data_IF_039963956095
#
_entry.id   IF_039963956095
#
_cell.length_a   1.000
_cell.length_b   1.000
_cell.length_c   1.000
_cell.angle_alpha   90.00
_cell.angle_beta   90.00
_cell.angle_gamma   90.00
#
_symmetry.space_group_name_H-M   'P 1'
#
loop_
_entity.id
_entity.type
_entity.pdbx_description
1 polymer ?
#
# COMPACT_ATOMS: atom_id res chain seq x y z
N UNK A 1 0.01 18.01 19.19
CA UNK A 1 -0.43 16.72 18.53
C UNK A 1 -1.92 16.70 17.84
N UNK A 2 -2.48 17.99 17.61
CA UNK A 2 -3.96 18.11 16.68
C UNK A 2 -4.06 18.65 15.34
N UNK A 3 -2.58 18.62 15.16
CA UNK A 3 -2.54 19.61 13.49
C UNK A 3 -2.23 18.80 12.54
N UNK A 4 -2.01 17.38 12.72
CA UNK A 4 -1.76 16.52 11.97
C UNK A 4 -2.65 15.24 11.84
N UNK A 5 -3.16 14.58 10.84
CA UNK A 5 -3.59 13.43 10.62
C UNK A 5 -3.24 12.39 9.41
N UNK A 6 -3.55 11.37 9.06
CA UNK A 6 -3.57 10.54 7.94
C UNK A 6 -4.36 9.63 7.36
N UNK A 7 -3.89 9.75 5.82
CA UNK A 7 -5.03 9.34 4.71
C UNK A 7 -4.32 8.28 4.45
N UNK A 8 -5.16 6.54 4.27
CA UNK A 8 -4.03 5.89 3.76
C UNK A 8 -5.36 5.18 2.15
N UNK A 9 -4.84 5.76 0.96
CA UNK A 9 -5.61 5.34 0.02
C UNK A 9 -5.69 4.11 -0.34
N UNK A 10 -6.62 3.33 -0.35
CA UNK A 10 -7.19 2.01 -0.48
C UNK A 10 -8.27 2.19 -1.50
N UNK A 11 -8.75 3.00 -2.26
CA UNK A 11 -10.09 3.06 -3.27
C UNK A 11 -9.48 2.77 -4.57
N UNK A 12 -8.05 2.09 -5.00
CA UNK A 12 -7.79 1.47 -6.22
C UNK A 12 -8.31 0.65 -6.55
N UNK A 13 -8.77 0.31 -7.76
CA UNK A 13 -8.80 -1.47 -8.63
C UNK A 13 -8.12 -2.28 -8.35
N UNK A 14 -6.56 -2.05 -8.39
CA UNK A 14 -5.66 -3.32 -8.43
C UNK A 14 -5.91 -4.01 -10.11
N UNK A 15 -6.48 -3.22 -10.72
CA UNK A 15 -6.30 -4.05 -12.51
C UNK A 15 -5.05 -4.84 -12.98
N UNK A 16 -4.33 -4.55 -12.45
CA UNK A 16 -2.62 -5.00 -12.89
C UNK A 16 -2.07 -6.30 -11.80
N UNK A 17 -2.95 -6.26 -10.81
CA UNK A 17 -3.02 -7.72 -10.57
C UNK A 17 -4.19 -8.71 -10.57
N UNK A 18 -4.86 -8.47 -11.56
CA UNK A 18 -6.36 -9.12 -12.25
C UNK A 18 -5.70 -10.49 -12.70
N UNK A 19 -6.36 -11.99 -12.23
CA UNK A 19 -7.56 -12.22 -11.33
C UNK A 19 -7.46 -11.65 -10.02
N UNK A 20 -6.35 -11.87 -9.67
CA UNK A 20 -6.39 -11.88 -8.27
C UNK A 20 -7.48 -10.70 -7.21
N UNK A 21 -7.54 -9.66 -8.30
CA UNK A 21 -8.00 -8.76 -7.55
C UNK A 21 -9.71 -8.53 -8.05
N UNK A 22 -9.88 -9.67 -8.71
CA UNK A 22 -11.43 -9.86 -9.21
C UNK A 22 -12.82 -10.15 -7.91
N UNK A 23 -12.07 -10.63 -6.63
CA UNK A 23 -12.72 -10.92 -5.83
C UNK A 23 -12.11 -10.61 -4.18
N UNK A 24 -10.60 -9.92 -4.22
CA UNK A 24 -10.20 -9.11 -3.02
C UNK A 24 -9.92 -8.11 -3.41
N UNK A 25 -10.32 -6.88 -2.92
CA UNK A 25 -9.68 -5.42 -3.52
C UNK A 25 -8.08 -5.70 -3.21
N UNK A 26 -7.28 -4.74 -3.91
CA UNK A 26 -5.69 -4.94 -3.47
C UNK A 26 -5.15 -4.31 -1.89
N UNK A 27 -5.83 -3.58 -1.63
CA UNK A 27 -5.57 -3.15 -0.21
C UNK A 27 -5.97 -4.31 0.96
N UNK A 28 -6.28 -5.62 0.41
CA UNK A 28 -6.65 -6.89 1.20
C UNK A 28 -6.10 -7.87 0.89
N UNK A 29 -5.05 -7.66 0.04
CA UNK A 29 -4.30 -8.54 -0.38
C UNK A 29 -3.03 -8.82 0.66
N UNK A 30 -2.53 -10.07 1.19
CA UNK A 30 -1.68 -10.58 1.82
C UNK A 30 -0.42 -10.16 1.07
N UNK A 31 0.57 -9.39 2.01
CA UNK A 31 1.92 -9.52 1.60
C UNK A 31 2.62 -10.25 3.41
N UNK A 32 3.48 -11.19 3.40
CA UNK A 32 4.09 -11.77 4.57
C UNK A 32 2.78 -12.15 5.18
N UNK A 33 1.79 -12.52 4.88
CA UNK A 33 0.24 -13.04 6.16
C UNK A 33 -0.20 -11.83 6.45
N UNK A 34 -0.10 -10.78 5.97
CA UNK A 34 -0.80 -9.72 6.72
C UNK A 34 -1.46 -8.93 5.45
N UNK A 35 -2.50 -8.27 5.60
CA UNK A 35 -3.25 -7.53 4.73
C UNK A 35 -2.58 -6.51 4.66
N UNK A 36 -2.16 -5.91 3.24
CA UNK A 36 -1.53 -4.80 2.72
C UNK A 36 -2.39 -3.16 3.42
N UNK A 37 -3.30 -3.26 3.70
CA UNK A 37 -4.18 -2.03 4.48
C UNK A 37 -3.55 -2.41 6.12
N UNK A 38 -4.07 -3.07 6.61
CA UNK A 38 -3.13 -3.81 7.86
C UNK A 38 -1.15 -3.02 8.21
N UNK A 39 -0.70 -3.44 7.88
CA UNK A 39 0.68 -3.23 7.14
C UNK A 39 0.72 -1.44 6.82
N UNK A 40 -0.17 -0.81 6.24
CA UNK A 40 -0.32 0.33 6.20
C UNK A 40 -0.48 1.29 6.97
N UNK A 41 -1.83 0.42 7.55
CA UNK A 41 -2.59 1.20 9.22
C UNK A 41 -0.68 1.27 9.83
N UNK A 42 -0.47 -0.03 10.35
CA UNK A 42 0.76 -0.46 11.48
C UNK A 42 1.90 0.96 11.26
N UNK A 43 1.76 1.29 9.91
CA UNK A 43 3.33 2.06 9.42
C UNK A 43 2.43 3.41 10.04
N UNK A 44 1.36 4.30 9.36
CA UNK A 44 1.13 4.97 9.84
C UNK A 44 0.46 5.16 11.79
N UNK A 45 0.70 4.43 12.79
CA UNK A 45 0.83 4.18 13.69
C UNK A 45 1.78 4.61 14.59
N UNK A 46 2.78 4.18 13.99
CA UNK A 46 4.34 4.29 14.27
C UNK A 46 4.65 6.10 14.08
N UNK A 47 3.89 6.68 13.50
CA UNK A 47 3.80 8.24 13.22
C UNK A 47 2.76 8.45 14.84
N UNK A 48 2.52 7.80 15.63
CA UNK A 48 1.27 8.17 16.50
C UNK A 48 0.26 8.67 15.95
N UNK A 49 -0.34 8.64 15.13
CA UNK A 49 -1.32 8.70 14.75
C UNK A 49 -2.40 7.12 13.99
N UNK A 50 -3.51 7.07 15.11
CA UNK A 50 -4.34 5.55 15.29
C UNK A 50 -5.62 5.60 15.67
N UNK A 51 -6.54 5.41 15.25
CA UNK A 51 -8.31 5.81 15.72
C UNK A 51 -8.89 6.42 14.46
N UNK A 52 -9.87 6.78 14.50
CA UNK A 52 -11.05 7.38 13.37
C UNK A 52 -10.91 8.67 13.72
N UNK A 53 -10.12 9.68 15.06
CA UNK A 53 -10.05 10.79 14.94
C UNK A 53 -8.46 11.27 13.99
N UNK A 54 -7.95 10.15 14.05
CA UNK A 54 -6.33 10.75 13.46
C UNK A 54 -6.70 10.17 11.77
N UNK A 55 -6.79 9.21 11.52
CA UNK A 55 -6.57 8.04 10.61
C UNK A 55 -7.96 8.01 9.82
N UNK A 56 -7.36 8.59 8.27
CA UNK A 56 -9.07 7.97 7.73
C UNK A 56 -8.07 6.55 6.53
N UNK A 57 -9.39 6.53 6.02
CA UNK A 57 -9.03 5.37 5.06
C UNK A 57 -9.98 5.41 3.76
N UNK A 58 -9.64 5.72 2.87
CA UNK A 58 -10.94 5.49 1.25
C UNK A 58 -11.35 4.29 0.77
N UNK A 59 -12.16 4.31 0.24
CA UNK A 59 -12.65 2.91 -0.80
C UNK A 59 -13.35 3.20 -1.68
N UNK A 60 -13.30 2.48 -2.49
CA UNK A 60 -14.32 2.56 -3.65
C UNK A 60 -14.09 0.69 -4.43
N UNK A 61 -13.55 0.53 -5.03
CA UNK A 61 -13.48 -1.20 -5.47
C UNK A 61 -14.10 -2.23 -4.67
N UNK A 62 -14.58 -3.25 -4.68
CA UNK A 62 -15.07 -4.31 -3.49
C UNK A 62 -15.20 -2.77 -1.92
N UNK A 63 -15.47 -1.95 -2.27
CA UNK A 63 -15.36 -1.07 -0.43
C UNK A 63 -16.12 -1.35 0.03
N UNK A 64 -17.19 -2.47 -0.13
CA UNK A 64 -18.06 -3.22 1.21
C UNK A 64 -16.77 -4.09 2.07
N UNK A 65 -15.68 -4.70 1.38
CA UNK A 65 -15.01 -5.09 1.82
C UNK A 65 -13.63 -4.26 2.82
N UNK A 66 -13.32 -3.56 2.28
CA UNK A 66 -12.18 -2.35 2.91
C UNK A 66 -13.04 -2.00 4.24
N UNK A 67 -14.33 -1.90 3.99
CA UNK A 67 -14.88 -0.60 5.16
C UNK A 67 -15.28 -1.85 6.46
N UNK A 68 -15.53 -3.19 5.56
CA UNK A 68 -15.66 -4.29 6.94
C UNK A 68 -14.27 -4.70 7.21
N UNK A 69 -13.43 -4.38 6.38
CA UNK A 69 -11.91 -4.75 7.03
C UNK A 69 -11.47 -3.72 8.18
N UNK A 70 -11.66 -2.27 7.60
CA UNK A 70 -11.38 -1.58 8.39
C UNK A 70 -11.71 -1.18 9.92
N UNK A 71 -13.09 -1.29 9.80
CA UNK A 71 -14.04 -1.21 11.06
C UNK A 71 -13.70 0.56 11.70
N UNK A 72 -13.74 0.09 12.77
CA UNK A 72 -13.52 1.47 13.60
C UNK A 72 -12.26 1.87 13.75
N UNK A 73 -11.54 1.55 13.37
CA UNK A 73 -9.18 1.76 12.90
C UNK A 73 -8.98 3.10 12.55
N UNK A 74 -10.21 3.31 11.59
CA UNK A 74 -10.11 4.61 10.75
C UNK A 74 -11.95 5.22 10.46
N UNK A 75 -11.91 6.93 9.92
CA UNK A 75 -12.87 7.06 9.40
C UNK A 75 -12.86 6.42 7.82
N UNK A 76 -14.09 6.11 7.65
CA UNK A 76 -14.16 5.24 6.47
C UNK A 76 -14.47 6.57 5.18
N UNK A 77 -13.88 6.90 4.11
CA UNK A 77 -14.35 7.70 3.11
C UNK A 77 -14.70 6.70 1.68
N UNK A 78 -16.36 6.51 1.21
CA UNK A 78 -16.64 5.68 0.71
C UNK A 78 -16.70 6.56 -0.36
N UNK A 79 -16.25 6.24 -1.61
CA UNK A 79 -16.40 6.73 -3.06
C UNK A 79 -17.69 5.82 -3.68
N UNK A 80 -18.68 6.28 -4.26
CA UNK A 80 -19.34 5.86 -4.72
C UNK A 80 -20.11 4.89 -5.98
N UNK A 81 -19.16 5.38 -6.86
CA UNK A 81 -19.20 5.07 -8.29
C UNK A 81 -17.73 4.52 -8.63
N UNK A 82 -16.50 5.09 -8.58
CA UNK A 82 -15.70 5.27 -9.35
C UNK A 82 -14.65 5.74 -7.95
N UNK A 83 -13.28 4.94 -8.34
CA UNK A 83 -12.08 5.45 -7.22
C UNK A 83 -12.10 7.59 -8.09
N UNK A 84 -11.77 8.42 -7.26
CA UNK A 84 -11.52 9.44 -7.41
C UNK A 84 -10.40 10.05 -7.46
N UNK A 85 -9.01 8.92 -7.80
CA UNK A 85 -7.67 9.19 -7.74
C UNK A 85 -7.70 10.07 -6.33
N UNK A 86 -5.93 9.96 -5.98
CA UNK A 86 -5.20 9.89 -4.79
C UNK A 86 -5.66 11.59 -4.39
N UNK A 87 -6.08 12.55 -5.50
CA UNK A 87 -5.96 13.87 -4.79
C UNK A 87 -7.29 14.01 -4.76
N UNK A 88 -8.49 13.79 -5.39
CA UNK A 88 -10.11 13.47 -5.41
C UNK A 88 -10.47 12.71 -4.15
N UNK A 89 -9.91 11.60 -3.79
CA UNK A 89 -9.83 11.26 -2.27
C UNK A 89 -9.87 12.10 -1.34
N UNK A 90 -8.60 12.97 -1.22
CA UNK A 90 -8.26 13.81 -0.24
C UNK A 90 -9.46 15.32 -0.37
N UNK A 91 -9.84 15.66 -1.78
CA UNK A 91 -11.03 16.61 -1.59
C UNK A 91 -12.17 15.83 -0.78
N UNK A 92 -12.55 14.83 -0.90
CA UNK A 92 -13.49 14.10 -0.68
C UNK A 92 -13.44 14.13 1.19
N UNK A 93 -12.25 13.92 2.00
CA UNK A 93 -11.83 14.11 3.38
C UNK A 93 -11.97 15.51 3.68
N UNK A 94 -11.77 16.65 2.76
CA UNK A 94 -11.68 17.86 3.19
C UNK A 94 -12.08 18.22 4.38
N UNK A 95 -13.22 18.02 4.87
CA UNK A 95 -13.99 18.78 6.26
C UNK A 95 -13.56 17.84 7.30
N UNK A 96 -13.26 16.43 7.01
CA UNK A 96 -12.78 15.59 8.05
C UNK A 96 -11.07 15.93 8.57
N UNK A 97 -10.21 16.03 7.79
CA UNK A 97 -8.82 17.00 7.50
C UNK A 97 -8.84 18.38 7.76
N UNK A 98 -9.72 19.15 8.06
CA UNK A 98 -10.59 20.37 8.87
C UNK A 98 -9.26 21.15 9.39
N UNK A 99 -8.48 20.92 8.35
CA UNK A 99 -7.38 22.41 9.24
C UNK A 99 -5.92 21.94 9.06
N UNK A 100 -5.88 20.50 9.47
CA UNK A 100 -4.61 19.65 9.74
C UNK A 100 -3.32 19.54 8.61
N UNK A 101 -2.28 19.48 8.40
CA UNK A 101 -1.78 18.41 7.73
C UNK A 101 -1.88 16.89 7.19
N UNK A 102 -1.31 16.53 6.37
CA UNK A 102 -1.69 15.56 6.02
C UNK A 102 -0.95 14.49 5.75
N UNK A 103 -0.56 13.48 6.42
CA UNK A 103 0.22 12.43 6.12
C UNK A 103 -0.63 11.55 5.18
N UNK A 104 0.09 11.15 3.81
CA UNK A 104 -0.73 10.06 2.75
C UNK A 104 0.09 8.84 2.50
N UNK A 105 -0.65 8.15 3.09
CA UNK A 105 -0.39 6.52 2.79
C UNK A 105 -0.45 5.86 1.38
N UNK A 106 0.05 5.48 0.61
CA UNK A 106 -0.42 4.54 -0.20
C UNK A 106 -0.67 3.17 0.48
N UNK A 107 -1.49 1.78 0.64
CA UNK A 107 -1.79 0.91 0.90
C UNK A 107 -1.39 -0.12 0.65
N UNK A 108 -0.75 0.04 -0.75
CA UNK A 108 -0.30 -0.85 -1.65
C UNK A 108 1.27 -0.51 -1.21
N UNK A 109 1.96 0.28 -0.93
CA UNK A 109 2.99 0.56 -0.64
C UNK A 109 3.51 -0.53 0.72
N UNK A 110 4.37 -1.48 -0.16
CA UNK A 110 5.28 -2.05 0.89
C UNK A 110 6.49 -1.62 1.35
N UNK A 111 7.06 -1.35 2.84
CA UNK A 111 8.04 -0.62 3.49
C UNK A 111 8.63 -1.80 4.21
N UNK A 112 9.75 -2.11 4.34
CA UNK A 112 10.10 -2.65 5.47
C UNK A 112 11.75 -2.59 4.93
N UNK A 113 11.93 -2.15 6.69
CA UNK A 113 13.69 -1.28 7.24
C UNK A 113 13.60 0.34 7.64
N UNK A 114 14.34 0.75 7.41
CA UNK A 114 14.90 2.05 7.33
C UNK A 114 13.74 2.68 8.36
N UNK A 115 13.56 4.26 8.43
CA UNK A 115 12.59 4.94 9.09
C UNK A 115 12.28 6.41 8.22
N UNK A 116 10.51 5.68 8.06
CA UNK A 116 9.35 6.70 7.45
C UNK A 116 9.24 8.13 8.09
N UNK A 117 9.38 8.20 9.29
CA UNK A 117 9.42 9.20 10.39
C UNK A 117 10.28 9.99 10.45
N UNK A 118 11.52 9.90 9.54
CA UNK A 118 12.06 11.19 8.87
C UNK A 118 11.34 12.26 8.03
N UNK A 119 10.22 11.82 7.41
CA UNK A 119 9.28 12.81 6.52
C UNK A 119 8.92 13.87 7.91
N UNK A 120 8.51 13.20 9.06
CA UNK A 120 7.80 14.59 9.73
C UNK A 120 9.30 15.16 10.71
N UNK A 121 10.37 14.71 10.77
CA UNK A 121 11.86 15.37 11.21
C UNK A 121 11.60 16.81 10.64
N UNK A 122 11.92 18.04 11.94
CA UNK A 122 11.90 19.36 11.50
C UNK A 122 11.16 19.90 10.10
N UNK A 123 9.83 19.49 9.93
CA UNK A 123 8.78 19.47 8.97
C UNK A 123 7.76 21.22 10.02
N UNK A 124 8.25 21.82 9.23
CA UNK A 124 8.01 23.46 8.91
C UNK A 124 6.43 23.56 9.17
N UNK A 125 5.60 22.77 9.13
CA UNK A 125 4.04 22.65 8.37
C UNK A 125 3.74 23.19 6.97
N UNK A 126 4.63 23.65 6.30
CA UNK A 126 4.49 24.12 4.85
C UNK A 126 5.41 23.29 3.97
N UNK A 127 6.39 22.25 3.97
CA UNK A 127 6.63 22.01 2.95
C UNK A 127 6.10 20.60 2.62
N UNK A 128 6.11 21.00 1.33
CA UNK A 128 5.27 19.29 0.59
C UNK A 128 6.57 18.69 0.81
N UNK A 129 6.59 17.36 1.62
CA UNK A 129 7.80 15.85 1.76
C UNK A 129 7.30 15.06 0.91
N UNK A 130 7.83 14.13 0.20
CA UNK A 130 7.75 13.09 -0.24
C UNK A 130 9.03 11.76 -0.03
N UNK A 131 8.58 10.85 0.48
CA UNK A 131 9.84 9.84 1.07
C UNK A 131 9.65 9.05 -0.20
N UNK A 132 10.88 8.99 -0.70
CA UNK A 132 11.96 8.98 -1.68
C UNK A 132 13.04 7.87 -1.65
N UNK A 133 13.13 7.15 -2.74
CA UNK A 133 14.62 5.76 -2.97
C UNK A 133 15.12 6.73 -4.22
N UNK A 134 16.53 6.70 -3.79
CA UNK A 134 17.45 7.53 -5.23
C UNK A 134 17.29 6.44 -6.31
N UNK A 135 17.57 6.76 -7.32
CA UNK A 135 17.29 6.09 -8.22
C UNK A 135 18.55 6.09 -9.43
N UNK A 136 19.62 5.74 -9.78
CA UNK A 136 20.10 5.95 -10.99
C UNK A 136 20.28 6.53 -12.42
N UNK A 137 19.31 5.88 -12.65
CA UNK A 137 18.82 6.03 -14.04
C UNK A 137 17.53 7.25 -13.98
N UNK A 138 17.58 8.71 -14.74
CA UNK A 138 16.62 9.77 -14.82
C UNK A 138 15.33 8.73 -15.45
N UNK A 139 14.14 9.20 -14.94
CA UNK A 139 13.02 8.47 -15.69
C UNK A 139 12.02 9.16 -15.28
N UNK A 140 10.61 9.12 -16.32
CA UNK A 140 9.67 10.02 -15.67
C UNK A 140 9.21 10.00 -14.58
N UNK A 141 8.71 10.83 -14.04
CA UNK A 141 7.85 10.41 -12.55
C UNK A 141 8.68 10.71 -10.90
N UNK A 142 9.88 10.64 -11.51
CA UNK A 142 11.09 11.00 -10.54
C UNK A 142 11.06 11.88 -9.65
N UNK A 143 11.78 12.87 -8.53
CA UNK A 143 11.78 14.30 -7.79
C UNK A 143 13.01 14.20 -7.36
N UNK A 144 13.45 15.07 -7.88
CA UNK A 144 14.84 15.19 -7.37
C UNK A 144 16.01 13.71 -7.45
N UNK A 145 15.60 13.21 -8.87
CA UNK A 145 16.26 11.86 -8.92
C UNK A 145 15.82 10.83 -7.66
N UNK A 146 14.39 10.97 -7.39
CA UNK A 146 14.21 9.67 -6.43
C UNK A 146 12.90 9.52 -6.75
N UNK A 147 12.43 8.08 -6.82
CA UNK A 147 11.12 7.54 -6.78
C UNK A 147 10.39 7.44 -5.82
N UNK A 148 9.06 8.07 -5.62
CA UNK A 148 8.31 8.03 -4.51
C UNK A 148 8.16 6.59 -4.20
N UNK A 149 8.01 6.71 -2.35
CA UNK A 149 8.38 5.09 -1.91
C UNK A 149 6.55 5.16 -0.72
N UNK A 150 5.62 5.85 -1.65
CA UNK A 150 4.29 5.56 -0.92
C UNK A 150 3.47 6.39 -0.24
N UNK A 151 4.64 7.35 0.81
CA UNK A 151 4.39 8.16 1.70
C UNK A 151 4.85 9.33 1.55
N UNK A 152 3.99 10.65 1.41
CA UNK A 152 3.66 11.85 1.27
C UNK A 152 3.31 12.89 2.73
N UNK A 153 3.83 13.95 2.89
CA UNK A 153 3.31 15.29 3.85
C UNK A 153 2.84 16.12 3.13
N UNK A 154 1.62 16.49 3.19
CA UNK A 154 1.23 17.79 2.48
C UNK A 154 0.32 18.52 3.65
N UNK A 155 0.77 19.93 3.57
CA UNK A 155 0.27 21.35 4.44
C UNK A 155 -1.07 20.95 3.95
N UNK A 156 -1.84 21.70 5.12
CA UNK A 156 -3.56 22.19 5.10
C UNK A 156 -3.21 23.11 4.03
N UNK A 157 -2.85 24.33 3.67
CA UNK A 157 -2.96 24.83 2.36
C UNK A 157 -3.24 24.62 0.89
N UNK A 158 -1.95 23.56 0.86
CA UNK A 158 -2.21 22.24 -0.39
C UNK A 158 -3.51 21.72 -0.53
N UNK A 159 -4.15 21.32 0.31
CA UNK A 159 -5.04 20.42 0.50
C UNK A 159 -6.48 20.93 0.48
N UNK A 160 -6.29 22.05 1.18
CA UNK A 160 -7.79 22.69 1.06
C UNK A 160 -8.92 23.21 0.10
N UNK A 161 -8.44 23.30 -0.98
CA UNK A 161 -8.43 23.57 -2.48
C UNK A 161 -8.67 22.60 -3.27
N UNK A 162 -8.58 21.19 -2.61
CA UNK A 162 -8.26 19.83 -3.84
C UNK A 162 -9.86 19.66 -3.88
N UNK A 163 -10.82 19.25 -5.26
CA UNK A 163 -11.77 19.37 -5.90
C UNK A 163 -11.84 17.62 -5.35
N UNK A 164 -13.02 17.23 -5.09
CA UNK A 164 -13.94 15.81 -5.34
C UNK A 164 -14.31 15.13 -6.47
N UNK A 165 -13.10 15.04 -7.23
CA UNK A 165 -12.93 14.69 -8.70
C UNK A 165 -12.14 13.66 -9.16
N UNK A 166 -12.38 12.91 -10.10
CA UNK A 166 -11.19 11.76 -10.43
C UNK A 166 -9.74 12.77 -10.98
N UNK A 167 -8.86 12.94 -9.67
CA UNK A 167 -7.42 13.70 -10.20
C UNK A 167 -6.44 13.12 -9.35
N UNK A 168 -4.86 13.22 -9.52
CA UNK A 168 -4.31 12.64 -8.81
C UNK A 168 -3.05 13.70 -7.68
N UNK A 169 -2.67 12.99 -7.10
CA UNK A 169 -1.61 14.23 -6.05
C UNK A 169 -0.22 14.61 -7.15
N UNK A 170 0.02 13.86 -7.89
CA UNK A 170 1.28 14.48 -8.52
C UNK A 170 0.92 15.13 -9.54
N UNK A 171 -0.13 15.92 -9.81
CA UNK A 171 -0.39 17.11 -10.99
C UNK A 171 -1.16 18.17 -10.29
N UNK A 172 -1.81 17.47 -9.06
CA UNK A 172 -2.54 19.05 -8.23
C UNK A 172 -1.55 19.55 -6.97
N UNK A 173 -0.88 18.93 -6.31
CA UNK A 173 0.27 19.10 -5.34
C UNK A 173 1.36 18.85 -5.55
N UNK A 174 1.96 17.42 -5.99
CA UNK A 174 3.67 17.58 -6.24
C UNK A 174 4.47 18.52 -6.99
N UNK A 175 3.81 18.41 -8.22
CA UNK A 175 4.39 19.05 -8.97
C UNK A 175 4.40 20.25 -9.57
N UNK A 176 2.89 21.40 -8.77
CA UNK A 176 2.52 22.07 -8.10
C UNK A 176 3.67 23.11 -7.08
N UNK A 177 3.90 21.49 -5.94
CA UNK A 177 4.95 22.60 -5.09
C UNK A 177 6.42 22.36 -5.58
N UNK A 178 6.78 21.66 -6.23
CA UNK A 178 8.16 21.57 -6.83
C UNK A 178 8.69 22.69 -7.78
N UNK A 179 7.30 23.23 -8.85
CA UNK A 179 7.98 24.69 -9.51
C UNK A 179 7.83 25.43 -8.58
N UNK A 180 7.06 25.55 -7.64
CA UNK A 180 7.29 26.73 -6.56
C UNK A 180 8.25 26.69 -5.59
N UNK A 181 9.16 25.98 -5.54
CA UNK A 181 10.28 25.33 -4.38
C UNK A 181 10.15 24.93 -3.27
N UNK A 182 8.92 24.23 -2.99
CA UNK A 182 8.19 24.18 -1.70
C UNK A 182 7.99 22.67 -1.70
N UNK A 183 8.88 21.99 -2.97
CA UNK A 183 8.55 20.42 -2.71
C UNK A 183 10.85 19.52 -1.92
N UNK A 184 10.37 19.04 -0.88
CA UNK A 184 11.64 18.17 -0.13
C UNK A 184 11.66 16.28 -1.04
N UNK A 185 12.82 16.34 -1.12
CA UNK A 185 12.37 14.56 -1.09
C UNK A 185 13.53 13.75 0.37
N UNK A 186 12.44 13.28 0.73
CA UNK A 186 13.17 12.66 2.22
C UNK A 186 14.04 11.29 1.41
N UNK A 187 14.92 10.84 1.88
CA UNK A 187 15.63 10.05 1.49
C UNK A 187 15.05 8.63 2.45
N UNK A 188 14.94 7.43 1.82
CA UNK A 188 14.61 6.38 2.56
C UNK A 188 15.85 5.18 2.40
N UNK A 189 16.05 4.86 2.97
CA UNK A 189 16.90 3.31 2.43
C UNK A 189 16.79 2.21 3.39
N UNK A 190 14.77 1.97 3.43
CA UNK A 190 15.05 0.75 3.34
C UNK A 190 14.34 0.42 2.03
N UNK A 191 13.67 -1.14 2.11
CA UNK A 191 13.23 -1.72 1.23
C UNK A 191 11.76 -1.20 0.80
N UNK A 192 11.65 -1.08 -0.82
CA UNK A 192 9.76 -0.65 -0.92
C UNK A 192 10.12 -1.65 -2.51
N UNK A 193 8.49 -1.80 -2.25
CA UNK A 193 7.89 -2.46 -3.59
C UNK A 193 6.66 -2.08 -3.70
N UNK A 194 6.30 -1.68 -5.06
CA UNK A 194 4.71 -1.31 -5.54
C UNK A 194 4.58 -2.41 -6.02
N UNK A 195 3.54 -2.95 -4.69
CA UNK A 195 3.12 -4.47 -5.04
C UNK A 195 1.90 -4.19 -6.45
N UNK A 196 1.67 -3.26 -6.90
CA UNK A 196 0.71 -3.32 -7.95
C UNK A 196 0.50 -4.36 -9.34
N UNK A 197 2.08 -4.67 -9.70
CA UNK A 197 2.30 -6.06 -10.25
C UNK A 197 2.80 -7.27 -9.54
N UNK A 198 1.89 -8.72 -10.30
CA UNK A 198 1.70 -9.60 -9.69
C UNK A 198 3.63 -9.95 -9.35
N UNK A 199 4.47 -9.66 -10.23
CA UNK A 199 5.85 -10.02 -9.90
C UNK A 199 6.60 -9.21 -8.84
N UNK A 200 5.97 -7.90 -8.58
CA UNK A 200 6.39 -7.04 -7.31
C UNK A 200 5.69 -7.56 -6.25
N UNK A 201 4.57 -8.19 -5.86
CA UNK A 201 3.40 -8.36 -5.25
C UNK A 201 4.09 -9.65 -4.42
N UNK A 202 5.05 -10.73 -5.56
CA UNK A 202 5.56 -12.00 -5.50
C UNK A 202 7.01 -11.83 -4.72
N UNK A 203 7.40 -10.61 -5.26
CA UNK A 203 8.74 -10.25 -4.82
C UNK A 203 8.77 -9.68 -3.18
N UNK A 204 7.82 -9.00 -2.86
CA UNK A 204 7.47 -8.19 -2.00
C UNK A 204 7.23 -9.58 -0.51
N UNK A 205 6.22 -10.42 -1.10
CA UNK A 205 6.29 -11.91 -0.27
C UNK A 205 7.26 -12.04 0.13
N UNK A 206 8.24 -12.95 -0.79
CA UNK A 206 9.29 -13.47 -0.14
C UNK A 206 10.88 -12.68 0.18
N UNK A 207 10.44 -11.25 -0.36
CA UNK A 207 11.13 -10.40 1.23
C UNK A 207 10.49 -10.63 2.22
N UNK A 208 9.69 -10.55 2.62
CA UNK A 208 8.95 -10.64 4.01
C UNK A 208 9.27 -12.11 4.88
N UNK A 209 9.29 -13.37 3.59
CA UNK A 209 9.90 -14.42 4.18
C UNK A 209 11.19 -14.67 4.82
N UNK A 210 12.50 -13.62 4.60
CA UNK A 210 13.50 -13.59 4.79
C UNK A 210 14.66 -14.39 4.53
N UNK A 211 13.94 -14.53 2.99
CA UNK A 211 14.89 -15.70 2.58
C UNK A 211 14.57 -17.14 2.68
N UNK A 212 13.70 -17.63 3.52
CA UNK A 212 12.82 -18.85 4.01
C UNK A 212 11.66 -19.37 3.93
N UNK A 213 10.99 -19.89 4.87
CA UNK A 213 9.61 -20.02 4.37
C UNK A 213 9.03 -19.29 5.56
N UNK A 214 7.76 -18.57 4.79
CA UNK A 214 6.99 -18.30 6.21
C UNK A 214 5.77 -18.63 5.92
N UNK A 215 5.50 -19.96 6.82
CA UNK A 215 4.31 -20.79 6.85
C UNK A 215 3.70 -20.63 8.20
N UNK A 216 2.37 -20.52 7.88
CA UNK A 216 1.24 -20.36 8.68
C UNK A 216 -0.08 -21.21 7.99
N UNK A 217 -0.07 -22.31 7.06
CA UNK A 217 -0.85 -23.14 6.72
C UNK A 217 -0.20 -24.81 7.13
N UNK A 218 -0.80 -25.71 6.17
CA UNK A 218 -0.34 -26.73 6.82
C UNK A 218 0.73 -27.16 5.12
N UNK A 219 1.65 -27.92 5.44
CA UNK A 219 2.61 -28.35 4.19
C UNK A 219 3.07 -30.00 4.88
N UNK A 220 2.70 -30.31 3.72
CA UNK A 220 2.84 -32.11 4.00
C UNK A 220 3.88 -32.49 2.91
N UNK A 221 3.81 -31.16 1.67
CA UNK A 221 5.02 -31.72 0.47
C UNK A 221 6.27 -30.65 0.46
N UNK A 222 6.90 -30.55 -0.61
CA UNK A 222 7.55 -30.09 -0.77
C UNK A 222 7.29 -28.37 -0.35
N UNK A 223 8.28 -27.65 0.73
CA UNK A 223 8.02 -25.88 0.25
C UNK A 223 9.59 -25.45 0.31
N UNK A 224 10.05 -24.29 -0.44
CA UNK A 224 11.63 -23.50 -0.87
C UNK A 224 10.58 -22.57 -0.82
N UNK A 225 11.86 -21.31 0.08
CA UNK A 225 11.59 -19.89 -0.34
C UNK A 225 9.95 -19.58 -0.21
N UNK A 226 9.21 -20.00 -0.09
CA UNK A 226 8.06 -19.47 -0.07
C UNK A 226 6.91 -19.00 1.01
N UNK A 227 5.84 -18.44 0.87
CA UNK A 227 5.17 -17.50 1.69
C UNK A 227 3.44 -18.94 1.86
N UNK A 228 2.55 -19.43 2.83
CA UNK A 228 2.14 -20.55 2.80
C UNK A 228 0.97 -19.90 4.19
N UNK A 229 -0.25 -18.97 3.71
CA UNK A 229 -1.21 -18.62 4.72
C UNK A 229 -2.20 -19.20 5.05
N UNK A 230 -2.55 -19.00 6.29
CA UNK A 230 -3.48 -19.43 7.09
C UNK A 230 -4.58 -19.89 6.58
N UNK A 231 -4.42 -21.54 7.14
CA UNK A 231 -5.60 -22.12 6.70
C UNK A 231 -5.17 -22.70 5.15
N UNK A 232 -3.92 -22.64 4.85
CA UNK A 232 -3.76 -22.96 3.22
C UNK A 232 -3.16 -24.40 3.65
N UNK A 233 -2.96 -25.18 2.36
CA UNK A 233 -2.70 -26.76 2.38
C UNK A 233 -1.86 -27.04 1.51
N UNK A 234 -0.81 -27.62 1.74
CA UNK A 234 0.28 -27.91 0.44
C UNK A 234 1.01 -29.03 0.69
N UNK A 235 0.31 -30.19 0.29
CA UNK A 235 0.64 -31.28 -0.50
C UNK A 235 1.79 -31.67 -1.86
N UNK A 236 1.93 -30.84 -2.14
CA UNK A 236 2.29 -30.53 -3.64
C UNK A 236 3.85 -29.74 -3.34
N UNK A 237 4.53 -29.45 -4.72
CA UNK A 237 5.85 -28.77 -3.98
C UNK A 237 5.29 -27.34 -4.74
N UNK A 238 5.84 -26.85 -4.02
CA UNK A 238 6.16 -25.00 -3.93
C UNK A 238 7.44 -24.69 -3.76
N UNK A 239 7.85 -24.00 -4.76
CA UNK A 239 9.45 -23.10 -4.73
C UNK A 239 9.01 -21.46 -4.99
N UNK A 240 9.60 -20.82 -4.59
CA UNK A 240 9.77 -19.03 -4.66
C UNK A 240 8.22 -18.43 -5.00
N UNK A 241 7.04 -18.83 -4.39
CA UNK A 241 5.96 -18.80 -4.26
C UNK A 241 5.05 -18.28 -3.19
N UNK A 242 3.85 -18.02 -3.77
CA UNK A 242 2.70 -17.60 -2.46
C UNK A 242 1.48 -18.59 -3.00
N UNK A 243 1.08 -18.85 -1.37
CA UNK A 243 -0.54 -19.47 -1.38
C UNK A 243 -0.84 -18.98 -0.52
N UNK A 244 -2.29 -18.18 -0.76
CA UNK A 244 -2.69 -17.39 -0.30
C UNK A 244 -3.92 -17.96 0.73
N UNK A 245 -3.85 -17.37 2.22
CA UNK A 245 -5.14 -17.84 3.10
C UNK A 245 -6.20 -19.02 2.00
N UNK A 246 -6.76 -20.26 3.15
CA UNK A 246 -7.55 -21.18 2.64
C UNK A 246 -6.52 -21.84 1.34
N UNK A 247 -5.96 -21.26 0.05
CA UNK A 247 -5.64 -21.94 -0.68
C UNK A 247 -5.26 -23.78 -0.68
N UNK A 248 -5.16 -24.00 -2.01
CA UNK A 248 -4.80 -25.82 -1.69
C UNK A 248 -4.02 -25.70 -3.11
N UNK A 249 -2.97 -26.35 -2.75
CA UNK A 249 -2.24 -27.13 -3.37
C UNK A 249 -1.90 -28.62 -3.40
N UNK A 250 -2.66 -29.25 -3.95
CA UNK A 250 -2.62 -30.98 -4.04
C UNK A 250 -1.18 -31.98 -4.24
N UNK A 251 -1.51 -33.00 -3.92
CA UNK A 251 -0.43 -33.74 -4.12
C UNK A 251 -0.26 -33.95 -6.08
N UNK A 252 0.98 -33.65 -5.64
CA UNK A 252 1.25 -33.39 -7.52
C UNK A 252 1.10 -32.25 -7.80
N UNK A 253 0.86 -31.27 -8.21
CA UNK A 253 1.34 -30.43 -8.54
C UNK A 253 3.00 -29.68 -7.92
N UNK A 254 3.09 -28.95 -8.89
CA UNK A 254 4.59 -28.50 -8.93
C UNK A 254 4.52 -26.30 -9.21
N UNK A 255 4.17 -25.93 -8.13
CA UNK A 255 4.33 -24.35 -8.16
C UNK A 255 5.88 -23.63 -8.48
N UNK A 256 5.99 -23.01 -8.95
CA UNK A 256 7.49 -22.32 -9.21
C UNK A 256 7.28 -20.63 -9.74
N UNK A 257 7.53 -19.56 -9.02
CA UNK A 257 7.56 -18.08 -9.16
C UNK A 257 6.13 -18.08 -9.41
N UNK A 258 5.15 -18.31 -8.54
CA UNK A 258 3.76 -18.22 -8.63
C UNK A 258 3.13 -17.54 -7.52
N UNK A 259 1.59 -17.07 -7.69
CA UNK A 259 0.97 -16.84 -6.09
C UNK A 259 -0.53 -17.85 -6.91
N UNK A 260 -0.41 -18.51 -5.80
CA UNK A 260 -2.34 -19.32 -5.63
C UNK A 260 -2.73 -18.84 -4.92
N UNK A 261 -3.95 -18.71 -5.69
CA UNK A 261 -5.51 -18.36 -4.72
C UNK A 261 -6.48 -19.49 -4.92
N UNK A 262 -7.02 -19.57 -3.92
CA UNK A 262 -7.95 -20.86 -3.98
C UNK A 262 -7.47 -21.84 -4.17
N UNK A 263 -8.15 -22.66 -4.39
CA UNK A 263 -8.09 -24.35 -5.51
C UNK A 263 -7.52 -24.43 -6.88
N UNK A 264 -7.69 -23.30 -7.69
CA UNK A 264 -7.54 -23.04 -9.14
C UNK A 264 -6.54 -22.01 -9.50
N UNK A 265 -6.90 -20.93 -8.89
CA UNK A 265 -6.01 -19.75 -9.45
C UNK A 265 -4.70 -19.49 -9.39
N UNK A 266 -3.98 -19.97 -10.32
CA UNK A 266 -2.63 -19.51 -9.70
C UNK A 266 -1.94 -18.98 -11.08
N UNK A 267 -1.56 -17.15 -11.03
CA UNK A 267 -0.90 -16.13 -11.51
C UNK A 267 0.33 -15.78 -11.42
N UNK A 268 1.13 -15.93 -12.62
CA UNK A 268 2.69 -16.28 -12.41
C UNK A 268 3.03 -14.41 -12.36
N UNK A 269 4.36 -14.84 -11.24
CA UNK A 269 4.92 -13.83 -10.67
C UNK A 269 6.21 -13.26 -11.38
N UNK A 270 6.57 -13.25 -12.48
CA UNK A 270 7.57 -13.34 -13.72
C UNK A 270 6.98 -12.24 -14.36
#
# INVERSE_FOLDING_TARGET
>A
MGDLCAVVLAAGEGRRLRPLTDTVPKALCPVGNVPLLDLALARVAGFGLSGSADVAVNASYLGGQVVAHTGDRAHLSVEPDHPLGTSGGLGNLRDWIGGRGVLVGNADAYLAGGDPRDLLEGWDGETVRLLGQPVSETRPGLFSGHRFVGLSLLPWRRVRDLDATPTELVHTVWRPAEADGELEVVPFDGVFFDTGTPRDYLAANLHAAGGGNLVAGTVTGRCVRSVVGPGATVAGDVTDSVVWPGAVVAAGERLDHVIRAGRQLTVPGR
#
